data_IF_176774371897
#
_entry.id   IF_176774371897
#
_cell.length_a   1.000
_cell.length_b   1.000
_cell.length_c   1.000
_cell.angle_alpha   90.00
_cell.angle_beta   90.00
_cell.angle_gamma   90.00
#
_symmetry.space_group_name_H-M   'P 1'
#
loop_
_entity.id
_entity.type
_entity.pdbx_description
1 polymer ?
#
# COMPACT_ATOMS: atom_id res chain seq x y z
N UNK A 1 -4.91 -18.23 -15.12
CA UNK A 1 -4.02 -17.90 -13.80
C UNK A 1 -3.67 -16.24 -13.37
N UNK A 2 -2.99 -16.10 -15.10
CA UNK A 2 -2.43 -14.46 -15.21
C UNK A 2 -3.78 -13.62 -14.92
N UNK A 3 -4.89 -13.71 -15.05
CA UNK A 3 -5.96 -13.11 -15.20
C UNK A 3 -6.50 -12.67 -14.11
N UNK A 4 -6.54 -14.16 -12.82
CA UNK A 4 -6.49 -13.85 -11.56
C UNK A 4 -5.81 -12.53 -10.69
N UNK A 5 -4.76 -12.07 -11.12
CA UNK A 5 -3.85 -11.28 -10.69
C UNK A 5 -3.47 -9.97 -11.34
N UNK A 6 -4.62 -9.38 -11.56
CA UNK A 6 -5.14 -7.40 -11.53
C UNK A 6 -5.35 -6.87 -11.01
N UNK A 7 -4.98 -6.08 -10.44
CA UNK A 7 -3.24 -5.55 -10.88
C UNK A 7 -2.37 -6.34 -10.50
N UNK A 8 -1.31 -6.41 -11.16
CA UNK A 8 -0.09 -7.09 -11.18
C UNK A 8 1.02 -6.96 -10.19
N UNK A 9 1.85 -7.45 -9.77
CA UNK A 9 3.14 -7.00 -8.77
C UNK A 9 3.86 -6.03 -10.20
N UNK A 10 4.45 -5.15 -9.84
CA UNK A 10 4.91 -4.15 -10.65
C UNK A 10 6.98 -4.91 -10.88
N UNK A 11 6.87 -5.62 -10.12
CA UNK A 11 8.26 -6.45 -10.15
C UNK A 11 7.61 -8.13 -10.77
N UNK A 12 8.82 -8.56 -11.74
CA UNK A 12 7.82 -9.67 -12.16
C UNK A 12 8.48 -11.23 -11.28
N UNK A 13 9.32 -11.27 -10.61
CA UNK A 13 9.52 -11.72 -9.63
C UNK A 13 9.11 -12.48 -8.65
N UNK A 14 8.06 -10.76 -8.60
CA UNK A 14 7.05 -11.10 -6.62
C UNK A 14 5.74 -11.71 -7.98
N UNK A 15 5.46 -11.18 -9.31
CA UNK A 15 4.38 -11.85 -9.94
C UNK A 15 4.59 -13.34 -9.88
N UNK A 16 5.32 -13.55 -10.32
CA UNK A 16 5.88 -15.16 -10.69
C UNK A 16 5.80 -15.84 -9.51
N UNK A 17 6.44 -15.57 -8.29
CA UNK A 17 6.17 -15.94 -7.04
C UNK A 17 4.61 -16.46 -6.78
N UNK A 18 3.89 -14.85 -7.06
CA UNK A 18 2.78 -15.02 -6.44
C UNK A 18 1.45 -15.95 -7.42
N UNK A 19 1.92 -16.21 -9.11
CA UNK A 19 1.38 -17.38 -9.67
C UNK A 19 1.87 -19.03 -9.08
N UNK A 20 3.08 -19.13 -8.90
CA UNK A 20 3.50 -20.28 -8.25
C UNK A 20 2.83 -20.38 -7.35
N UNK A 21 2.81 -19.67 -6.15
CA UNK A 21 1.80 -19.66 -4.70
C UNK A 21 0.09 -20.44 -4.95
N UNK A 22 -0.59 -19.59 -6.18
CA UNK A 22 -1.56 -19.85 -6.19
C UNK A 22 -1.90 -21.55 -7.20
N UNK A 23 -0.37 -21.78 -7.84
CA UNK A 23 -0.72 -23.10 -8.43
C UNK A 23 -1.07 -24.33 -7.04
N UNK A 24 0.05 -23.67 -5.92
CA UNK A 24 -0.34 -24.77 -4.96
C UNK A 24 -1.10 -24.82 -3.70
N UNK A 25 -1.74 -23.50 -4.46
CA UNK A 25 -3.32 -24.08 -3.56
C UNK A 25 -4.26 -24.59 -4.03
N UNK A 26 -5.07 -25.48 -2.67
CA UNK A 26 -6.47 -25.76 -2.98
C UNK A 26 -7.53 -25.00 -4.12
N UNK A 27 -7.85 -25.33 -5.13
CA UNK A 27 -8.96 -24.42 -5.95
C UNK A 27 -9.74 -23.38 -5.41
N UNK A 28 -10.23 -24.35 -4.42
CA UNK A 28 -11.41 -23.15 -3.15
C UNK A 28 -10.50 -22.38 -2.25
N UNK A 29 -9.42 -22.12 -2.57
CA UNK A 29 -8.75 -20.80 -1.97
C UNK A 29 -7.71 -20.02 -2.56
N UNK A 30 -7.91 -20.50 -3.98
CA UNK A 30 -7.42 -19.40 -4.59
C UNK A 30 -7.88 -18.15 -4.86
N UNK A 31 -8.81 -18.22 -4.95
CA UNK A 31 -9.78 -16.78 -5.40
C UNK A 31 -9.52 -15.95 -3.99
N UNK A 32 -10.04 -16.57 -2.59
CA UNK A 32 -9.23 -15.73 -1.74
C UNK A 32 -7.70 -14.84 -1.69
N UNK A 33 -6.88 -16.03 -1.92
CA UNK A 33 -5.50 -15.61 -1.75
C UNK A 33 -5.46 -14.84 -2.57
N UNK A 34 -5.52 -14.98 -3.94
CA UNK A 34 -5.69 -14.17 -5.70
C UNK A 34 -5.87 -12.72 -4.86
N UNK A 35 -7.00 -12.03 -4.12
CA UNK A 35 -7.45 -10.87 -3.55
C UNK A 35 -6.74 -10.15 -2.92
N UNK A 36 -6.42 -11.28 -2.20
CA UNK A 36 -5.24 -10.44 -0.60
C UNK A 36 -3.89 -10.38 -1.69
N UNK A 37 -3.66 -10.86 -2.90
CA UNK A 37 -2.41 -10.21 -3.52
C UNK A 37 -2.83 -8.63 -4.39
N UNK A 38 -4.24 -8.96 -4.80
CA UNK A 38 -4.69 -7.76 -6.13
C UNK A 38 -4.02 -6.36 -4.71
N UNK A 39 -4.85 -6.93 -3.43
CA UNK A 39 -4.59 -5.54 -2.90
C UNK A 39 -3.40 -5.48 -2.35
N UNK A 40 -2.06 -6.11 -2.02
CA UNK A 40 -1.17 -5.93 -2.11
C UNK A 40 -0.29 -4.99 -2.84
N UNK A 41 -0.73 -5.92 -4.01
CA UNK A 41 0.51 -5.06 -5.09
C UNK A 41 -0.56 -3.80 -5.49
N UNK A 42 -1.70 -3.65 -5.41
CA UNK A 42 -1.79 -2.19 -5.82
C UNK A 42 -1.56 -1.19 -4.63
N UNK A 43 -1.70 -1.28 -3.43
CA UNK A 43 -0.96 -0.84 -2.37
C UNK A 43 0.45 -0.78 -2.09
N UNK A 44 1.05 -1.85 -2.70
CA UNK A 44 2.43 -1.79 -2.99
C UNK A 44 2.86 -0.26 -4.07
N UNK A 45 2.39 -0.39 -5.40
CA UNK A 45 2.03 0.30 -6.32
C UNK A 45 1.68 1.78 -5.72
N UNK A 46 1.03 1.72 -5.26
CA UNK A 46 0.82 3.52 -4.36
C UNK A 46 1.92 3.83 -3.62
N UNK A 47 2.55 2.94 -2.78
CA UNK A 47 3.81 2.97 -2.61
C UNK A 47 4.81 4.04 -2.88
N UNK A 48 5.14 2.78 -4.08
CA UNK A 48 6.23 3.18 -4.97
C UNK A 48 5.92 4.55 -5.40
N UNK A 49 4.71 5.13 -5.78
CA UNK A 49 4.77 6.34 -6.53
C UNK A 49 5.60 7.88 -5.16
N UNK A 50 5.90 7.22 -4.08
CA UNK A 50 6.07 8.03 -3.01
C UNK A 50 7.82 7.42 -3.33
N UNK A 51 8.33 6.56 -3.49
CA UNK A 51 9.87 6.30 -4.14
C UNK A 51 10.56 7.28 -4.71
N UNK A 52 11.68 7.94 -4.08
CA UNK A 52 12.40 8.86 -4.48
C UNK A 52 11.60 10.71 -4.63
N UNK A 53 10.36 10.61 -4.25
CA UNK A 53 9.52 12.09 -3.97
C UNK A 53 9.51 12.35 -2.69
N UNK A 54 9.80 11.52 -1.43
CA UNK A 54 9.74 11.89 -0.26
C UNK A 54 10.92 12.87 0.39
N UNK A 55 10.14 14.37 0.69
CA UNK A 55 11.28 15.60 0.53
C UNK A 55 11.24 15.57 2.48
N UNK A 56 12.10 16.36 3.23
CA UNK A 56 12.72 16.60 4.32
C UNK A 56 11.28 17.79 5.12
N UNK A 57 10.91 18.74 3.91
CA UNK A 57 9.64 19.31 4.11
C UNK A 57 8.17 18.19 4.53
N UNK A 58 8.51 17.46 3.48
CA UNK A 58 7.01 16.14 4.09
C UNK A 58 7.18 15.92 5.55
N UNK A 59 8.26 15.54 5.64
CA UNK A 59 8.55 14.67 7.18
C UNK A 59 8.24 15.65 7.81
N UNK A 60 8.79 16.95 8.43
CA UNK A 60 8.80 18.18 9.03
C UNK A 60 7.23 18.25 9.21
N UNK A 61 6.67 18.06 8.32
CA UNK A 61 4.57 18.68 8.44
C UNK A 61 4.40 17.71 9.00
N UNK A 62 4.68 16.01 8.45
CA UNK A 62 4.10 14.74 9.21
C UNK A 62 4.20 14.87 10.55
N UNK A 63 5.91 15.38 11.25
CA UNK A 63 6.07 15.26 12.71
C UNK A 63 5.12 16.27 13.18
N UNK A 64 4.54 17.43 12.57
CA UNK A 64 3.56 18.18 13.55
C UNK A 64 2.39 18.02 14.00
N UNK A 65 1.76 16.63 12.96
CA UNK A 65 0.76 16.00 13.15
C UNK A 65 0.41 14.76 13.89
N UNK A 66 1.72 14.42 13.98
CA UNK A 66 1.71 13.28 15.19
C UNK A 66 1.90 13.24 16.76
N UNK A 67 1.61 12.41 17.15
CA UNK A 67 0.92 12.30 18.86
C UNK A 67 2.84 12.54 19.69
N UNK A 68 3.41 13.49 20.39
CA UNK A 68 3.99 13.66 21.25
C UNK A 68 5.44 12.63 21.29
N UNK A 69 5.13 11.33 21.94
CA UNK A 69 5.71 10.28 21.92
C UNK A 69 6.29 9.63 20.16
N UNK A 70 5.21 9.18 19.17
CA UNK A 70 6.00 9.23 17.83
C UNK A 70 6.48 10.40 17.54
N UNK A 71 6.45 11.34 17.34
CA UNK A 71 7.03 12.57 16.78
C UNK A 71 8.26 12.28 17.50
N UNK A 72 9.05 12.58 19.22
CA UNK A 72 10.19 12.23 19.47
C UNK A 72 10.73 10.83 18.95
N UNK A 73 10.41 9.81 18.84
CA UNK A 73 10.56 8.86 18.20
C UNK A 73 10.87 8.78 16.71
N UNK A 74 10.37 9.16 15.89
CA UNK A 74 10.16 9.50 14.55
C UNK A 74 11.69 10.53 14.13
N UNK A 75 12.01 11.59 15.36
CA UNK A 75 12.55 12.59 15.48
C UNK A 75 14.41 12.30 15.55
N UNK A 76 14.48 11.39 16.24
CA UNK A 76 15.04 10.18 17.05
C UNK A 76 15.55 9.81 16.02
N UNK A 77 14.99 8.72 15.26
CA UNK A 77 15.65 7.47 13.82
C UNK A 77 15.69 8.27 12.35
N UNK A 78 15.69 9.90 13.00
CA UNK A 78 15.57 11.15 11.50
C UNK A 78 15.07 10.50 10.04
N UNK A 79 15.30 11.62 9.06
CA UNK A 79 14.79 11.67 8.24
C UNK A 79 15.19 10.40 7.28
N UNK A 80 16.27 10.08 7.27
CA UNK A 80 16.59 8.98 6.14
C UNK A 80 15.76 7.58 6.57
N UNK A 81 15.70 7.77 7.43
CA UNK A 81 15.38 6.28 8.00
C UNK A 81 13.67 6.43 8.22
N UNK A 82 13.04 7.57 8.24
CA UNK A 82 11.62 7.83 7.93
C UNK A 82 10.80 7.81 6.82
N UNK A 83 11.88 7.87 5.81
CA UNK A 83 11.06 8.35 4.36
C UNK A 83 10.98 6.96 3.51
N UNK A 84 11.03 5.48 4.27
CA UNK A 84 11.29 4.63 4.26
C UNK A 84 9.70 3.59 5.08
N UNK A 85 9.19 4.80 5.79
CA UNK A 85 7.65 4.92 6.55
C UNK A 85 6.61 4.82 5.41
N UNK A 86 5.43 4.14 5.38
CA UNK A 86 4.29 3.59 4.69
C UNK A 86 3.57 5.16 5.05
N UNK A 87 3.55 5.17 6.26
CA UNK A 87 3.08 6.52 6.95
C UNK A 87 2.97 7.50 5.98
N UNK A 88 4.57 8.09 6.47
CA UNK A 88 5.51 8.94 5.42
C UNK A 88 5.10 9.33 4.09
N UNK A 89 5.45 8.30 3.37
CA UNK A 89 5.47 8.07 1.88
C UNK A 89 3.75 8.27 1.56
N UNK A 90 2.45 7.89 2.48
CA UNK A 90 1.28 8.36 2.23
C UNK A 90 0.98 9.29 2.47
N UNK A 91 1.51 10.26 3.03
CA UNK A 91 1.59 11.66 3.60
C UNK A 91 2.21 12.91 2.90
N UNK A 92 3.24 12.00 2.14
CA UNK A 92 4.02 13.18 1.15
C UNK A 92 3.27 12.50 -0.32
N UNK A 93 2.47 11.87 -0.56
CA UNK A 93 1.35 11.36 -1.63
C UNK A 93 0.01 12.85 -1.50
N UNK A 94 -0.31 12.39 -0.24
CA UNK A 94 -1.74 13.34 -0.52
C UNK A 94 -1.24 14.56 0.00
N UNK A 95 0.05 15.42 0.44
CA UNK A 95 0.53 16.77 -0.06
C UNK A 95 0.34 16.92 -1.17
N UNK A 96 0.36 16.42 -2.37
CA UNK A 96 0.53 16.19 -3.72
C UNK A 96 -0.70 15.48 -4.21
N UNK A 97 -1.76 15.94 -3.81
CA UNK A 97 -3.36 15.52 -4.74
C UNK A 97 -3.54 13.78 -4.80
N UNK A 98 -2.34 12.67 -4.61
CA UNK A 98 -2.46 11.00 -4.58
C UNK A 98 -3.22 10.85 -3.73
N UNK A 99 -4.33 10.66 -3.32
CA UNK A 99 -5.40 10.55 -2.09
C UNK A 99 -5.30 8.42 -2.26
N UNK A 100 -4.84 7.88 -0.92
CA UNK A 100 -5.11 6.62 -1.33
C UNK A 100 -6.16 5.59 -1.77
N UNK A 101 -7.34 6.39 -1.18
CA UNK A 101 -8.80 5.75 -1.81
C UNK A 101 -9.04 5.66 -3.04
N UNK A 102 -8.73 6.94 -3.68
CA UNK A 102 -8.96 7.40 -5.32
C UNK A 102 -8.28 6.58 -5.80
N UNK A 103 -6.62 6.23 -5.57
CA UNK A 103 -6.04 5.44 -6.17
C UNK A 103 -5.93 4.37 -6.31
N UNK A 104 -6.75 3.74 -4.87
CA UNK A 104 -7.11 2.19 -4.70
C UNK A 104 -8.71 1.77 -5.79
N UNK A 105 -9.13 2.83 -5.51
CA UNK A 105 -10.59 2.37 -6.40
C UNK A 105 -10.38 3.01 -8.03
N UNK A 106 -9.25 3.10 -8.51
CA UNK A 106 -8.77 3.56 -9.83
C UNK A 106 -8.02 2.26 -10.29
N UNK A 107 -7.43 1.70 -9.35
CA UNK A 107 -6.84 0.29 -9.79
C UNK A 107 -7.32 -1.14 -9.58
N UNK A 108 -8.64 -1.02 -8.84
CA UNK A 108 -8.99 -2.26 -8.60
C UNK A 108 -10.48 -2.73 -8.86
N UNK A 109 -10.78 -3.71 -8.87
CA UNK A 109 -11.99 -4.09 -9.46
C UNK A 109 -12.92 -3.50 -8.39
N UNK A 110 -14.02 -3.24 -9.10
CA UNK A 110 -15.44 -3.23 -8.08
C UNK A 110 -15.46 -3.81 -6.90
N UNK A 111 -15.09 -5.33 -6.97
CA UNK A 111 -15.44 -5.79 -5.66
C UNK A 111 -13.82 -6.20 -4.87
N UNK A 112 -12.92 -6.36 -5.48
CA UNK A 112 -11.84 -5.72 -4.62
C UNK A 112 -11.91 -4.65 -3.72
N UNK A 113 -12.05 -3.48 -4.21
CA UNK A 113 -12.48 -2.05 -3.32
C UNK A 113 -13.43 -2.25 -2.83
N UNK A 114 -14.89 -2.86 -3.48
CA UNK A 114 -15.66 -3.04 -1.90
C UNK A 114 -15.68 -3.42 -0.73
N UNK A 115 -14.48 -4.99 -0.88
CA UNK A 115 -14.20 -5.74 0.15
C UNK A 115 -12.94 -4.98 0.87
N UNK A 116 -11.85 -4.12 0.55
CA UNK A 116 -11.19 -3.37 0.75
C UNK A 116 -11.85 -2.13 1.71
N UNK A 117 -13.07 -1.75 1.50
CA UNK A 117 -13.88 -0.59 2.22
C UNK A 117 -14.85 -1.77 3.54
N UNK A 118 -14.81 -2.75 2.96
CA UNK A 118 -15.46 -3.42 4.09
C UNK A 118 -14.49 -4.12 4.92
N UNK A 119 -12.81 -4.14 5.17
CA UNK A 119 -12.15 -4.52 5.88
C UNK A 119 -11.43 -3.01 6.60
N UNK A 120 -11.54 -1.84 6.22
CA UNK A 120 -11.01 -0.63 6.71
C UNK A 120 -11.85 -0.53 7.73
N UNK A 121 -13.35 -0.57 7.51
CA UNK A 121 -14.69 -0.03 8.16
C UNK A 121 -14.78 -1.10 9.53
N UNK A 122 -14.40 -2.21 9.65
CA UNK A 122 -14.15 -3.35 10.36
C UNK A 122 -12.67 -3.12 11.19
N UNK A 123 -11.75 -2.21 10.67
CA UNK A 123 -10.59 -1.95 11.34
C UNK A 123 -10.13 -0.20 11.69
N UNK A 124 -11.35 0.53 11.83
CA UNK A 124 -11.57 1.64 12.18
C UNK A 124 -11.24 2.86 11.55
N UNK A 125 -10.53 2.66 9.99
CA UNK A 125 -9.89 3.07 8.95
C UNK A 125 -10.75 4.36 8.25
#
# INVERSE_FOLDING_TARGET
MEELLQPRHPLDKHHQAQLQALQQLPESQRAEMARLFRLGNATYRYQQLADGEVTEADYQHWLEGLPERFRQAMERDGFESAKRSLALRRHALERRDVGYAAFMQAILSPEDWAFEQQQRAAAGL
#
